data_IF_601604902812
#
_entry.id   IF_601604902812
#
_cell.length_a   1.000
_cell.length_b   1.000
_cell.length_c   1.000
_cell.angle_alpha   90.00
_cell.angle_beta   90.00
_cell.angle_gamma   90.00
#
_symmetry.space_group_name_H-M   'P 1'
#
loop_
_entity.id
_entity.type
_entity.pdbx_description
1 polymer ?
#
# COMPACT_ATOMS: atom_id res chain seq x y z
N UNK A 1 10.19 21.84 5.37
CA UNK A 1 9.14 21.24 5.51
C UNK A 1 7.90 21.62 4.07
N UNK A 2 7.45 21.18 2.81
CA UNK A 2 6.67 21.23 1.96
C UNK A 2 5.50 20.32 1.38
N UNK A 3 4.26 20.88 1.40
CA UNK A 3 3.38 19.91 1.34
C UNK A 3 3.47 19.13 -0.19
N UNK A 4 3.17 18.02 -0.07
CA UNK A 4 3.52 17.30 -1.23
C UNK A 4 2.09 17.15 -2.14
N UNK A 5 0.84 16.93 -0.75
CA UNK A 5 -0.56 16.34 -1.06
C UNK A 5 -1.36 17.33 -0.45
N UNK A 6 -2.27 18.41 -0.61
CA UNK A 6 -2.81 18.00 0.14
C UNK A 6 -4.27 17.79 0.48
N UNK A 7 -5.29 17.74 1.85
CA UNK A 7 -6.39 16.87 2.04
C UNK A 7 -7.15 16.85 0.81
N UNK A 8 -7.59 17.74 -0.17
CA UNK A 8 -8.53 17.67 -1.68
C UNK A 8 -7.58 16.58 -2.60
N UNK A 9 -6.22 17.03 -2.42
CA UNK A 9 -5.65 16.07 -3.33
C UNK A 9 -5.44 14.85 -3.37
N UNK A 10 -5.11 14.24 -2.05
CA UNK A 10 -4.80 13.09 -1.27
C UNK A 10 -6.31 12.56 -1.49
N UNK A 11 -7.77 12.98 -1.96
CA UNK A 11 -8.72 12.35 -1.86
C UNK A 11 -9.00 11.92 -3.28
N UNK A 12 -8.62 13.10 -4.13
CA UNK A 12 -8.51 12.78 -5.73
C UNK A 12 -7.90 11.68 -6.32
N UNK A 13 -6.12 11.40 -5.46
CA UNK A 13 -5.46 10.72 -5.50
C UNK A 13 -6.11 9.48 -5.93
N UNK A 14 -6.55 9.19 -4.05
CA UNK A 14 -6.79 7.88 -4.04
C UNK A 14 -8.27 7.22 -4.90
N UNK A 15 -8.90 8.37 -5.16
CA UNK A 15 -10.20 8.11 -6.48
C UNK A 15 -9.76 7.55 -7.40
N UNK A 16 -8.80 8.04 -8.13
CA UNK A 16 -8.43 7.84 -9.09
C UNK A 16 -7.34 6.38 -9.17
N UNK A 17 -6.11 5.84 -8.03
CA UNK A 17 -6.20 4.94 -7.63
C UNK A 17 -7.14 3.67 -7.99
N UNK A 18 -8.22 4.12 -6.91
CA UNK A 18 -8.98 2.80 -7.13
C UNK A 18 -9.89 2.73 -8.15
N UNK A 19 -10.37 3.80 -9.34
CA UNK A 19 -10.78 3.47 -10.86
C UNK A 19 -9.66 2.75 -11.63
N UNK A 20 -8.11 2.99 -11.50
CA UNK A 20 -7.39 2.11 -11.84
C UNK A 20 -7.21 0.30 -11.67
N UNK A 21 -7.29 0.94 -10.47
CA UNK A 21 -7.50 -0.71 -9.96
C UNK A 21 -8.67 -1.66 -11.05
N UNK A 22 -9.66 -0.91 -10.33
CA UNK A 22 -11.18 -1.60 -11.41
C UNK A 22 -10.97 -1.70 -12.74
N UNK A 23 -10.19 -0.63 -13.61
CA UNK A 23 -9.85 -0.67 -15.00
C UNK A 23 -9.00 -1.72 -15.37
N UNK A 24 -8.47 -2.12 -14.43
CA UNK A 24 -7.27 -3.58 -14.54
C UNK A 24 -7.86 -4.92 -14.20
N UNK A 25 -8.87 -4.58 -13.48
CA UNK A 25 -10.04 -5.94 -12.83
C UNK A 25 -10.91 -5.84 -12.79
N UNK A 26 -11.75 -5.51 -14.03
CA UNK A 26 -12.91 -5.25 -14.30
C UNK A 26 -14.25 -6.70 -13.47
N UNK A 27 -13.60 -7.96 -13.37
CA UNK A 27 -14.32 -9.36 -12.37
C UNK A 27 -13.11 -9.32 -11.33
N UNK A 28 -13.78 -8.84 -10.10
CA UNK A 28 -13.05 -8.68 -9.45
C UNK A 28 -12.92 -10.46 -8.69
N UNK A 29 -13.61 -10.99 -9.26
CA UNK A 29 -14.00 -12.30 -8.64
C UNK A 29 -12.82 -13.15 -7.86
N UNK A 30 -12.01 -13.03 -9.13
CA UNK A 30 -10.42 -13.56 -9.01
C UNK A 30 -9.43 -12.29 -8.46
N UNK A 31 -9.44 -11.43 -7.77
CA UNK A 31 -8.72 -10.28 -7.36
C UNK A 31 -9.06 -10.38 -5.28
N UNK A 32 -8.06 -10.46 -5.52
CA UNK A 32 -7.92 -10.00 -3.74
C UNK A 32 -6.90 -8.60 -3.75
N UNK A 33 -7.15 -7.61 -2.39
CA UNK A 33 -6.56 -6.56 -1.89
C UNK A 33 -6.11 -6.80 -0.44
N UNK A 34 -4.73 -6.22 -0.42
CA UNK A 34 -4.10 -6.76 0.85
C UNK A 34 -3.25 -5.52 1.05
N UNK A 35 -3.88 -4.90 2.03
CA UNK A 35 -3.69 -4.02 2.65
C UNK A 35 -1.84 -3.73 3.75
N UNK A 36 -0.61 -3.17 3.54
CA UNK A 36 0.50 -3.73 4.47
C UNK A 36 -0.14 -2.73 5.74
N UNK A 37 0.45 -3.64 6.48
CA UNK A 37 0.47 -2.80 8.07
C UNK A 37 2.52 -2.18 8.30
N UNK A 38 1.90 -1.22 9.44
CA UNK A 38 0.65 -0.79 9.84
C UNK A 38 0.36 0.49 8.96
N UNK A 39 0.81 1.22 8.08
CA UNK A 39 0.76 2.57 7.27
C UNK A 39 -0.04 2.37 5.99
N UNK A 40 0.17 1.31 5.36
CA UNK A 40 -0.54 1.11 4.30
C UNK A 40 -2.38 0.67 4.32
N UNK A 41 -2.59 0.27 5.35
CA UNK A 41 -3.71 0.04 6.04
C UNK A 41 -4.58 1.20 5.66
N UNK A 42 -4.52 2.23 6.03
CA UNK A 42 -5.14 3.78 6.00
C UNK A 42 -5.30 3.91 4.61
N UNK A 43 -4.25 3.66 3.54
CA UNK A 43 -4.48 3.76 1.72
C UNK A 43 -5.72 2.82 1.86
N UNK A 44 -5.44 1.53 2.00
CA UNK A 44 -6.55 0.49 1.25
C UNK A 44 -7.72 0.40 1.92
N UNK A 45 -7.83 0.55 3.02
CA UNK A 45 -9.36 0.57 3.94
C UNK A 45 -9.88 1.84 2.87
N UNK A 46 -9.34 2.97 2.28
CA UNK A 46 -10.19 3.95 1.30
C UNK A 46 -10.18 3.55 0.28
N UNK A 47 -9.37 2.91 -0.45
CA UNK A 47 -9.18 2.42 -1.62
C UNK A 47 -10.91 1.31 -2.24
N UNK A 48 -10.69 0.16 -0.97
CA UNK A 48 -11.59 -0.48 -0.98
C UNK A 48 -12.96 0.19 -1.10
N UNK A 49 -13.04 0.81 -0.23
CA UNK A 49 -14.21 1.97 0.42
C UNK A 49 -14.91 2.92 -1.39
N UNK A 50 -13.50 3.23 -2.03
CA UNK A 50 -14.20 4.02 -3.36
C UNK A 50 -14.51 2.77 -4.29
N UNK A 51 -14.19 1.25 -4.41
CA UNK A 51 -14.30 0.23 -5.03
C UNK A 51 -15.30 0.04 -4.71
N UNK A 52 -16.22 -0.24 -3.81
CA UNK A 52 -17.43 -0.54 -3.18
C UNK A 52 -18.37 0.67 -3.70
N UNK A 53 -17.72 1.67 -3.41
CA UNK A 53 -19.11 2.61 -4.32
C UNK A 53 -19.43 2.54 -5.64
N UNK A 54 -18.72 2.40 -6.41
CA UNK A 54 -18.60 2.78 -7.75
C UNK A 54 -19.34 0.83 -8.72
N UNK A 55 -19.25 0.13 -7.38
CA UNK A 55 -19.89 -1.14 -8.00
C UNK A 55 -20.50 -1.50 -6.69
N UNK A 56 -21.74 -2.13 -7.43
CA UNK A 56 -22.45 -3.09 -6.61
C UNK A 56 -21.89 -4.46 -6.23
N UNK A 57 -20.48 -4.55 -6.41
CA UNK A 57 -19.06 -5.97 -5.51
C UNK A 57 -19.43 -5.57 -4.46
N UNK A 58 -20.25 -6.19 -3.55
CA UNK A 58 -20.03 -5.75 -1.90
C UNK A 58 -19.13 -7.08 -1.70
N UNK A 59 -18.60 -7.89 -2.87
CA UNK A 59 -17.40 -9.10 -2.57
C UNK A 59 -16.54 -9.26 -2.19
N UNK A 60 -15.57 -7.45 -2.75
CA UNK A 60 -13.96 -7.58 -2.69
C UNK A 60 -13.59 -8.11 -1.82
N UNK A 61 -12.79 -9.20 -1.74
CA UNK A 61 -11.85 -9.89 -0.78
C UNK A 61 -10.90 -9.07 -0.35
N UNK A 62 -10.92 -8.16 0.50
CA UNK A 62 -10.01 -7.65 1.52
C UNK A 62 -9.29 -8.03 2.63
N UNK A 63 -8.10 -7.95 2.77
CA UNK A 63 -7.36 -8.43 4.14
C UNK A 63 -6.15 -7.64 4.39
N UNK A 64 -5.68 -7.75 5.74
CA UNK A 64 -4.51 -6.57 5.73
C UNK A 64 -3.01 -7.44 6.67
N UNK A 65 -1.82 -7.28 6.33
CA UNK A 65 -0.82 -8.00 6.57
C UNK A 65 -0.17 -7.54 7.22
N UNK A 66 0.45 -8.15 8.22
CA UNK A 66 1.83 -7.50 8.70
C UNK A 66 3.00 -8.38 8.83
N UNK A 67 4.31 -7.58 8.04
CA UNK A 67 4.96 -8.12 7.67
C UNK A 67 6.66 -8.44 9.02
N UNK A 68 6.10 -7.74 10.14
CA UNK A 68 6.91 -7.43 11.71
C UNK A 68 8.06 -8.37 11.20
N UNK A 69 7.55 -9.80 11.18
CA UNK A 69 8.74 -10.75 11.26
C UNK A 69 9.48 -11.16 10.36
N UNK A 70 8.84 -10.66 8.76
CA UNK A 70 9.59 -10.62 7.81
C UNK A 70 10.95 -9.76 6.99
N UNK A 71 10.94 -9.07 7.88
CA UNK A 71 12.25 -8.06 7.74
C UNK A 71 13.19 -8.14 8.24
N UNK A 72 13.97 -7.49 7.20
CA UNK A 72 15.48 -8.13 7.68
C UNK A 72 16.29 -6.69 8.32
N UNK A 73 15.16 -5.33 8.25
CA UNK A 73 16.11 -4.11 8.70
C UNK A 73 15.67 -3.64 10.16
N UNK A 74 14.95 -5.03 11.26
CA UNK A 74 14.47 -4.67 12.73
C UNK A 74 15.73 -5.01 13.54
N UNK A 75 16.81 -4.85 13.23
CA UNK A 75 17.94 -5.34 14.23
C UNK A 75 18.06 -4.03 15.19
N UNK A 76 17.02 -3.45 15.83
CA UNK A 76 17.26 -1.85 17.16
C UNK A 76 16.14 -1.75 17.62
N UNK A 77 14.92 -1.85 17.18
CA UNK A 77 13.70 -1.60 17.97
C UNK A 77 12.91 -2.60 18.21
N UNK A 78 12.59 -2.37 19.36
CA UNK A 78 11.35 -3.72 19.96
C UNK A 78 9.61 -3.02 18.77
N UNK A 79 9.68 -3.61 17.85
CA UNK A 79 8.48 -3.70 17.22
C UNK A 79 7.65 -4.54 17.74
N UNK A 80 5.95 -4.16 18.07
CA UNK A 80 4.73 -4.83 18.26
C UNK A 80 4.39 -5.21 17.25
N UNK A 81 3.91 -6.30 17.07
CA UNK A 81 3.43 -7.08 15.96
C UNK A 81 1.85 -6.70 16.08
N UNK A 82 1.53 -6.24 14.82
CA UNK A 82 -0.06 -6.20 14.32
C UNK A 82 -0.61 -7.57 13.99
N UNK A 83 -1.70 -7.79 14.20
CA UNK A 83 -2.45 -8.93 13.48
C UNK A 83 -2.71 -8.73 12.09
N UNK A 84 -2.30 -9.65 11.30
CA UNK A 84 -2.36 -10.31 10.19
C UNK A 84 -3.94 -10.61 9.99
N UNK A 85 -4.62 -10.24 9.22
CA UNK A 85 -6.32 -10.75 8.97
C UNK A 85 -6.30 -10.78 7.52
N UNK A 86 -6.27 -11.84 7.10
CA UNK A 86 -6.39 -12.52 5.95
C UNK A 86 -6.96 -14.29 5.76
N UNK A 87 -8.44 -14.00 5.74
CA UNK A 87 -9.32 -14.78 6.07
C UNK A 87 -9.74 -16.04 4.75
N UNK A 88 -9.05 -16.00 3.58
CA UNK A 88 -9.37 -16.47 2.39
C UNK A 88 -7.64 -16.93 1.86
N UNK A 89 -7.69 -17.83 0.80
CA UNK A 89 -6.73 -18.38 0.39
C UNK A 89 -6.56 -17.65 -0.78
N UNK A 90 -5.50 -16.99 -1.10
CA UNK A 90 -4.70 -16.10 -2.52
C UNK A 90 -4.27 -16.82 -3.16
N UNK A 91 -4.20 -18.69 -3.20
CA UNK A 91 -3.87 -19.34 -4.10
C UNK A 91 -4.50 -19.18 -5.67
N UNK A 92 -3.25 -19.32 -6.71
CA UNK A 92 -4.36 -18.36 -7.91
C UNK A 92 -4.61 -17.62 -8.43
N UNK A 93 -4.78 -16.32 -7.13
CA UNK A 93 -5.88 -15.01 -7.77
C UNK A 93 -4.62 -13.78 -7.93
N UNK A 94 -5.31 -13.13 -8.06
CA UNK A 94 -4.48 -12.03 -8.55
C UNK A 94 -4.56 -10.89 -7.23
N UNK A 95 -3.46 -10.34 -6.80
CA UNK A 95 -3.32 -9.89 -5.67
C UNK A 95 -2.96 -8.29 -5.90
N UNK A 96 -3.74 -7.98 -4.94
CA UNK A 96 -3.41 -5.71 -5.35
C UNK A 96 -2.70 -5.69 -3.72
N UNK A 97 -1.64 -5.55 -3.88
CA UNK A 97 -0.73 -5.42 -2.45
C UNK A 97 -0.45 -3.60 -2.26
N UNK A 98 -1.06 -3.00 -1.33
CA UNK A 98 -1.28 -1.93 -0.96
C UNK A 98 -0.03 -1.31 -0.02
N UNK A 99 0.04 -0.25 -0.16
CA UNK A 99 1.01 0.50 0.83
C UNK A 99 1.22 2.06 1.30
N UNK A 100 1.44 3.00 1.45
CA UNK A 100 1.38 4.15 1.76
C UNK A 100 2.60 4.71 0.67
N UNK A 101 3.87 4.17 1.62
CA UNK A 101 5.33 5.22 0.51
C UNK A 101 5.87 3.93 0.03
N UNK A 102 6.42 3.66 -1.19
CA UNK A 102 7.32 3.29 -1.83
C UNK A 102 9.05 3.61 -1.85
N UNK A 103 9.74 3.29 -0.85
CA UNK A 103 11.26 3.31 -0.71
C UNK A 103 12.49 2.72 -1.62
N UNK A 104 12.59 1.60 -0.33
CA UNK A 104 14.17 1.31 -0.54
C UNK A 104 13.11 -0.07 -1.54
N UNK A 105 11.65 -0.53 -1.36
CA UNK A 105 11.71 -2.08 -1.36
C UNK A 105 11.48 -2.81 -0.49
N UNK A 106 12.34 -3.21 0.56
CA UNK A 106 12.58 -3.56 1.21
C UNK A 106 11.19 -4.46 2.15
N UNK A 107 10.20 -3.23 2.31
CA UNK A 107 9.01 -3.72 3.26
C UNK A 107 7.99 -4.53 2.12
N UNK A 108 8.10 -4.42 0.75
CA UNK A 108 7.36 -4.81 -0.30
C UNK A 108 8.32 -6.54 -0.42
N UNK A 109 9.46 -6.27 -0.43
CA UNK A 109 9.98 -7.21 -0.67
C UNK A 109 9.45 -8.76 0.56
N UNK A 110 9.26 -8.55 2.00
CA UNK A 110 9.07 -9.05 3.42
C UNK A 110 7.52 -8.98 2.80
N UNK A 111 6.86 -8.67 2.39
CA UNK A 111 5.61 -8.61 2.04
C UNK A 111 5.45 -10.27 1.14
N UNK A 112 6.12 -10.16 -0.09
CA UNK A 112 6.01 -10.81 -0.89
C UNK A 112 6.34 -12.14 -0.29
N UNK A 113 7.48 -12.41 0.15
CA UNK A 113 7.89 -13.59 1.29
C UNK A 113 6.48 -14.27 2.49
N UNK A 114 5.75 -12.95 3.23
CA UNK A 114 4.86 -13.15 3.87
C UNK A 114 3.20 -13.48 3.07
N UNK A 115 3.55 -13.34 1.93
CA UNK A 115 2.39 -13.69 1.45
C UNK A 115 2.23 -15.15 1.26
N UNK A 116 3.06 -15.77 0.86
CA UNK A 116 3.60 -17.11 0.54
C UNK A 116 2.65 -18.26 1.67
N UNK A 117 2.94 -17.74 2.60
CA UNK A 117 2.03 -18.56 3.75
C UNK A 117 0.29 -18.33 3.91
N UNK A 118 -0.08 -17.65 2.71
CA UNK A 118 -1.53 -17.77 2.58
C UNK A 118 -1.46 -18.57 1.10
N UNK A 119 -0.54 -18.77 0.36
CA UNK A 119 -0.91 -19.51 -0.64
C UNK A 119 -0.14 -18.97 -1.71
N UNK A 120 0.16 -19.48 -3.12
CA UNK A 120 1.08 -19.20 -4.33
C UNK A 120 -0.18 -17.95 -5.56
N UNK A 121 -0.17 -16.41 -5.04
CA UNK A 121 -0.95 -15.95 -6.19
C UNK A 121 -0.20 -15.98 -7.70
N UNK A 122 -1.26 -15.80 -8.60
CA UNK A 122 -1.08 -16.02 -9.55
C UNK A 122 -0.01 -14.78 -10.43
N UNK A 123 -0.36 -13.64 -9.88
CA UNK A 123 0.37 -12.40 -10.16
C UNK A 123 0.19 -11.60 -8.51
N UNK A 124 1.10 -10.45 -8.44
CA UNK A 124 1.05 -9.52 -7.35
C UNK A 124 1.41 -8.33 -8.05
N UNK A 125 0.30 -7.12 -7.98
CA UNK A 125 0.44 -6.15 -8.27
C UNK A 125 1.05 -5.07 -6.97
N UNK A 126 1.53 -4.02 -7.36
CA UNK A 126 1.78 -3.37 -5.98
C UNK A 126 1.30 -1.42 -6.28
N UNK A 127 0.33 -1.28 -5.56
CA UNK A 127 -0.11 0.01 -5.40
C UNK A 127 0.36 0.84 -4.48
N UNK A 128 0.61 2.26 -4.88
CA UNK A 128 1.88 2.52 -3.54
C UNK A 128 0.54 4.28 -3.67
N UNK A 129 0.67 5.21 -2.69
CA UNK A 129 0.53 6.16 -2.75
C UNK A 129 1.40 7.40 -2.97
N UNK A 130 2.68 7.13 -2.46
CA UNK A 130 4.02 7.47 -3.06
C UNK A 130 5.29 6.57 -3.56
N UNK A 131 5.76 7.02 -4.95
CA UNK A 131 6.68 6.33 -5.14
C UNK A 131 7.81 7.31 -5.13
N UNK A 132 8.88 6.95 -4.35
CA UNK A 132 10.48 7.85 -3.94
C UNK A 132 11.32 7.12 -4.96
N UNK A 133 11.76 8.01 -6.38
CA UNK A 133 12.38 7.46 -6.86
C UNK A 133 13.74 7.74 -6.72
N UNK A 134 14.34 6.95 -7.63
CA UNK A 134 16.41 7.17 -7.05
C UNK A 134 16.66 6.67 -5.83
N UNK A 135 15.88 5.73 -4.97
CA UNK A 135 16.35 5.61 -3.49
C UNK A 135 15.92 3.83 -3.56
N UNK A 136 15.95 2.94 -4.48
CA UNK A 136 15.43 1.66 -4.65
C UNK A 136 16.52 1.35 -4.22
N UNK A 137 16.66 0.10 -3.62
CA UNK A 137 17.81 -0.55 -3.36
C UNK A 137 17.39 -2.12 -3.38
N UNK A 138 16.33 -2.88 -3.99
CA UNK A 138 15.82 -3.80 -4.49
C UNK A 138 14.82 -3.69 -6.07
N UNK A 139 14.96 -4.72 -7.08
CA UNK A 139 14.46 -4.15 -8.16
C UNK A 139 12.48 -4.46 -8.05
N UNK A 140 12.09 -3.37 -7.14
CA UNK A 140 10.51 -3.65 -6.93
C UNK A 140 10.14 -2.22 -7.92
N UNK A 141 8.86 -2.22 -8.91
CA UNK A 141 8.55 -1.19 -8.86
C UNK A 141 6.87 -1.47 -8.77
N UNK A 142 6.09 -0.18 -8.68
CA UNK A 142 4.43 -0.54 -8.59
C UNK A 142 3.83 -0.41 -9.78
N UNK A 143 2.63 -0.95 -10.03
CA UNK A 143 1.58 -0.85 -10.66
C UNK A 143 0.62 0.30 -10.76
N UNK A 144 0.35 0.72 -9.82
CA UNK A 144 -0.13 1.88 -9.32
C UNK A 144 0.22 2.95 -8.91
N UNK A 145 0.40 4.16 -9.36
CA UNK A 145 1.39 4.87 -8.13
C UNK A 145 0.23 6.24 -8.18
N UNK A 146 -0.18 6.80 -6.99
CA UNK A 146 -0.40 7.72 -6.70
C UNK A 146 0.36 9.68 -6.93
N UNK A 147 1.85 9.41 -6.73
CA UNK A 147 2.50 10.34 -6.95
C UNK A 147 3.75 9.51 -6.99
N UNK A 148 4.91 10.04 -8.04
CA UNK A 148 6.23 9.92 -7.55
C UNK A 148 6.40 11.09 -7.49
N UNK A 149 7.93 10.69 -6.95
CA UNK A 149 8.92 12.12 -5.81
C UNK A 149 10.11 11.64 -6.31
N UNK A 150 10.54 12.60 -6.49
CA UNK A 150 12.41 12.58 -7.05
C UNK A 150 12.62 13.79 -5.50
N UNK A 151 13.21 12.59 -4.27
CA UNK A 151 13.83 12.67 -3.03
C UNK A 151 15.02 12.48 -3.07
N UNK A 152 15.86 12.95 -2.71
CA UNK A 152 17.04 12.44 -1.85
C UNK A 152 17.37 12.08 -0.35
N UNK A 153 18.26 11.07 -0.27
CA UNK A 153 17.76 9.99 0.91
C UNK A 153 18.24 10.69 2.28
N UNK A 154 18.56 12.39 2.45
CA UNK A 154 18.45 13.15 3.71
C UNK A 154 16.98 13.54 3.56
N UNK A 155 16.05 13.33 2.80
CA UNK A 155 14.19 14.08 3.05
C UNK A 155 14.08 13.12 3.54
N UNK A 156 12.41 13.07 4.08
CA UNK A 156 11.75 12.02 4.77
C UNK A 156 10.48 12.40 4.18
N UNK A 157 9.45 11.57 3.46
CA UNK A 157 8.27 11.86 3.47
C UNK A 157 7.20 11.37 4.33
N UNK A 158 6.42 11.65 5.26
CA UNK A 158 5.44 11.72 5.67
C UNK A 158 3.98 12.01 5.30
N UNK A 159 2.90 10.80 5.13
CA UNK A 159 2.14 10.55 5.43
C UNK A 159 0.74 10.88 6.25
N UNK A 160 0.02 12.09 6.55
CA UNK A 160 -0.55 11.88 7.83
C UNK A 160 -1.76 11.70 6.83
N UNK A 161 -2.29 10.62 8.22
CA UNK A 161 -3.91 10.45 8.05
C UNK A 161 -5.18 10.68 8.79
N UNK A 162 -5.99 11.18 8.40
CA UNK A 162 -7.02 11.96 9.68
C UNK A 162 -7.26 10.92 10.82
N UNK A 163 -7.24 9.66 10.03
CA UNK A 163 -7.86 8.93 11.56
C UNK A 163 -7.08 8.30 12.51
N UNK A 164 -6.21 9.00 11.95
CA UNK A 164 -4.55 8.65 13.11
C UNK A 164 -3.80 9.99 13.68
N UNK A 165 -3.66 10.84 12.65
CA UNK A 165 -3.16 12.21 12.82
C UNK A 165 -3.90 13.35 13.25
N UNK A 166 -4.96 12.93 12.56
CA UNK A 166 -6.23 13.83 12.74
C UNK A 166 -5.89 15.36 11.66
N UNK A 167 -5.22 14.85 10.36
CA UNK A 167 -5.03 15.55 9.44
C UNK A 167 -4.96 14.61 7.93
N UNK A 168 -5.60 14.98 7.36
CA UNK A 168 -4.67 13.99 5.65
C UNK A 168 -3.80 15.07 4.69
N UNK A 169 -2.65 14.42 4.90
CA UNK A 169 -1.63 15.45 4.45
C UNK A 169 -0.23 14.28 4.12
N UNK A 170 0.39 14.96 2.54
CA UNK A 170 1.48 14.27 2.27
C UNK A 170 2.88 15.35 2.30
N UNK A 171 3.97 14.98 3.02
CA UNK A 171 4.90 16.50 3.57
C UNK A 171 6.51 15.96 3.05
N UNK A 172 7.04 16.37 2.65
CA UNK A 172 8.26 16.16 2.45
C UNK A 172 9.19 17.12 3.30
N UNK A 173 9.85 16.99 4.28
CA UNK A 173 11.29 17.33 5.39
C UNK A 173 12.34 17.77 4.81
N UNK A 174 13.29 18.11 5.58
CA UNK A 174 14.97 17.43 4.93
C UNK A 174 14.98 17.34 6.68
N UNK A 175 16.09 16.31 7.02
CA UNK A 175 16.13 16.19 8.25
C UNK A 175 17.22 17.36 9.02
#
# INVERSE_FOLDING_TARGET
MKSILTEPQLEITIKRLAHQVLENHVDLTNTVVIGLQPRGIYLSDRIVDEIKKDTSLDKIQYGKLDITFYRDDIRKELHIANRTDIPFSIEGKNVVLIDDVLYTGRTIRAALDALLDFGRPEKVELCVLIDRRFSRQLPIQPDYVGKSIDSILSQKIKVYWKIKDGKDEVIISNE
#
